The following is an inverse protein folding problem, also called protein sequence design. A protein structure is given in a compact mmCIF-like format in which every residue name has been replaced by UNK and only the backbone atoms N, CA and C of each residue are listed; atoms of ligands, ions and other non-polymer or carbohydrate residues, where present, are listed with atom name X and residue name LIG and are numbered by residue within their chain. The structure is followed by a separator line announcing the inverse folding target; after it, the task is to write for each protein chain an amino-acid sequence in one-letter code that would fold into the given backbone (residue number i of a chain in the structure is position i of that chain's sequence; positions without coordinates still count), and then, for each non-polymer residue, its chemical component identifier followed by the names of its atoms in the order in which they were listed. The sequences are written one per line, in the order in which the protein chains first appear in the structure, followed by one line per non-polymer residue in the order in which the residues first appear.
data_IF_635076491354
#
_entry.id   IF_635076491354
#
_cell.length_a   1.000
_cell.length_b   1.000
_cell.length_c   1.000
_cell.angle_alpha   90.00
_cell.angle_beta   90.00
_cell.angle_gamma   90.00
#
_symmetry.space_group_name_H-M   'P 1'
#
loop_
_entity.id
_entity.type
_entity.pdbx_description
1 polymer ?
#
# COMPACT_ATOMS: atom_id res chain seq x y z
N UNK A 1 -23.34 -24.94 -24.53
CA UNK A 1 -23.31 -25.29 -23.20
C UNK A 1 -22.74 -26.85 -22.52
N UNK A 2 -21.80 -27.33 -22.25
CA UNK A 2 -21.22 -28.67 -21.79
C UNK A 2 -21.85 -28.47 -20.57
N UNK A 3 -22.40 -29.59 -20.63
CA UNK A 3 -22.78 -30.16 -19.04
C UNK A 3 -22.80 -31.54 -19.00
N UNK A 4 -21.83 -31.34 -17.94
CA UNK A 4 -20.71 -32.72 -17.28
C UNK A 4 -21.32 -32.96 -15.92
N UNK A 5 -21.51 -34.25 -16.05
CA UNK A 5 -22.49 -34.90 -15.25
C UNK A 5 -21.04 -35.96 -14.09
N UNK A 6 -20.58 -35.58 -13.29
CA UNK A 6 -19.75 -35.64 -12.35
C UNK A 6 -19.94 -37.12 -11.36
N UNK A 7 -19.17 -38.28 -11.46
CA UNK A 7 -19.17 -39.34 -10.93
C UNK A 7 -19.01 -39.13 -9.21
N UNK A 8 -19.04 -40.37 -7.95
CA UNK A 8 -18.63 -40.06 -6.98
C UNK A 8 -17.61 -40.13 -6.32
N UNK A 9 -16.78 -40.72 -7.25
CA UNK A 9 -15.46 -40.42 -7.39
C UNK A 9 -14.50 -38.83 -7.91
N UNK A 10 -15.33 -38.71 -8.54
CA UNK A 10 -14.94 -37.42 -9.97
C UNK A 10 -14.47 -36.24 -8.58
N UNK A 11 -13.25 -35.81 -8.65
CA UNK A 11 -12.77 -34.05 -8.24
C UNK A 11 -13.10 -33.61 -9.31
N UNK A 12 -14.24 -32.38 -8.43
CA UNK A 12 -14.63 -31.51 -9.05
C UNK A 12 -14.03 -30.53 -9.41
N UNK A 13 -12.80 -29.99 -8.44
CA UNK A 13 -11.91 -28.56 -8.63
C UNK A 13 -11.18 -29.41 -9.55
N UNK A 14 -10.05 -30.42 -9.73
CA UNK A 14 -9.35 -30.77 -11.10
C UNK A 14 -9.97 -31.01 -12.06
N UNK A 15 -11.53 -31.27 -12.13
CA UNK A 15 -12.12 -31.45 -13.81
C UNK A 15 -11.83 -29.73 -14.49
N UNK A 16 -12.18 -28.56 -13.41
CA UNK A 16 -12.47 -27.47 -13.20
C UNK A 16 -11.51 -26.58 -13.97
N UNK A 17 -10.63 -27.10 -12.90
CA UNK A 17 -9.15 -26.75 -13.51
C UNK A 17 -8.29 -27.01 -15.03
N UNK A 18 -8.70 -28.13 -14.89
CA UNK A 18 -8.82 -28.74 -16.72
C UNK A 18 -8.89 -28.31 -17.66
N UNK A 19 -10.64 -28.01 -16.99
CA UNK A 19 -11.41 -27.18 -18.53
C UNK A 19 -11.22 -25.67 -18.67
N UNK A 20 -10.41 -24.94 -17.33
CA UNK A 20 -10.50 -23.60 -17.28
C UNK A 20 -9.02 -23.54 -18.34
N UNK A 21 -8.22 -24.51 -18.86
CA UNK A 21 -6.52 -24.58 -19.48
C UNK A 21 -7.22 -24.34 -20.70
N UNK A 22 -8.31 -24.48 -21.13
CA UNK A 22 -8.26 -24.42 -22.66
C UNK A 22 -9.34 -23.52 -23.17
N UNK A 23 -10.11 -22.49 -22.06
CA UNK A 23 -10.51 -21.27 -22.41
C UNK A 23 -10.08 -20.20 -22.07
N UNK A 24 -11.10 -18.91 -21.94
CA UNK A 24 -10.33 -17.62 -21.39
C UNK A 24 -10.00 -18.02 -19.83
N UNK A 25 -8.50 -17.82 -19.43
CA UNK A 25 -8.08 -18.17 -17.96
C UNK A 25 -9.15 -17.22 -17.29
N UNK A 26 -9.30 -18.43 -16.04
CA UNK A 26 -10.44 -17.38 -15.04
C UNK A 26 -8.85 -16.53 -14.07
N UNK A 27 -9.69 -16.00 -13.32
CA UNK A 27 -8.60 -14.82 -12.38
C UNK A 27 -8.71 -15.90 -11.35
N UNK A 28 -7.37 -15.39 -10.64
CA UNK A 28 -7.18 -16.19 -9.31
C UNK A 28 -7.77 -16.18 -8.39
N UNK A 29 -8.84 -15.01 -8.64
CA UNK A 29 -10.14 -14.28 -7.40
C UNK A 29 -11.00 -15.81 -7.62
N UNK A 30 -11.50 -15.80 -9.11
CA UNK A 30 -12.32 -16.71 -9.53
C UNK A 30 -12.15 -18.28 -9.44
N UNK A 31 -10.89 -18.71 -9.19
CA UNK A 31 -9.89 -19.90 -8.92
C UNK A 31 -10.31 -20.11 -7.53
N UNK A 32 -9.70 -18.87 -6.38
CA UNK A 32 -10.39 -19.29 -5.32
C UNK A 32 -11.81 -19.28 -4.80
N UNK A 33 -12.43 -18.64 -5.48
CA UNK A 33 -13.34 -18.64 -4.76
C UNK A 33 -14.24 -19.77 -4.98
N UNK A 34 -14.17 -20.22 -6.56
CA UNK A 34 -14.70 -21.78 -6.70
C UNK A 34 -13.93 -22.80 -5.60
N UNK A 35 -12.25 -22.59 -5.24
CA UNK A 35 -11.63 -23.63 -4.66
C UNK A 35 -12.58 -24.03 -3.16
N UNK A 36 -13.45 -22.47 -2.73
CA UNK A 36 -13.16 -22.37 -1.38
C UNK A 36 -15.35 -23.29 -1.56
N UNK A 37 -15.82 -23.04 -2.46
CA UNK A 37 -17.43 -22.99 -2.78
C UNK A 37 -17.78 -24.25 -3.20
N UNK A 38 -17.06 -24.85 -3.95
CA UNK A 38 -17.18 -26.42 -4.83
C UNK A 38 -17.59 -27.48 -4.20
N UNK A 39 -17.02 -27.60 -2.77
CA UNK A 39 -17.02 -28.71 -2.12
C UNK A 39 -18.26 -28.82 -0.97
N UNK A 40 -18.81 -27.43 -1.32
CA UNK A 40 -19.97 -27.54 -0.54
C UNK A 40 -21.18 -28.06 -1.13
N UNK A 41 -22.52 -28.05 -0.24
CA UNK A 41 -24.10 -28.67 -0.71
C UNK A 41 -24.15 -27.07 -1.56
N UNK A 42 -25.01 -26.96 -2.31
CA UNK A 42 -25.47 -26.32 -2.87
C UNK A 42 -26.38 -25.32 -2.22
N UNK A 43 -26.89 -25.33 -1.37
CA UNK A 43 -27.60 -24.38 -0.31
C UNK A 43 -26.46 -23.63 0.49
N UNK A 44 -25.50 -24.67 1.06
CA UNK A 44 -24.64 -23.58 1.58
C UNK A 44 -23.51 -22.78 0.86
N UNK A 45 -23.55 -23.62 -0.28
CA UNK A 45 -22.99 -22.43 -1.61
C UNK A 45 -23.62 -21.26 -1.38
N UNK A 46 -24.60 -20.83 -1.84
CA UNK A 46 -25.39 -20.07 -2.20
C UNK A 46 -25.24 -18.58 -1.24
N UNK A 47 -25.57 -19.58 0.23
CA UNK A 47 -25.67 -18.55 1.56
C UNK A 47 -24.49 -17.90 1.70
N UNK A 48 -23.27 -18.86 1.86
CA UNK A 48 -21.71 -18.54 1.50
C UNK A 48 -21.38 -17.22 1.13
N UNK A 49 -21.45 -17.47 -1.07
CA UNK A 49 -21.09 -16.89 -1.47
C UNK A 49 -22.09 -15.63 -1.51
N UNK A 50 -23.70 -15.36 -1.33
CA UNK A 50 -24.26 -14.07 -0.88
C UNK A 50 -23.61 -13.45 0.31
N UNK A 51 -23.18 -14.23 1.34
CA UNK A 51 -23.30 -13.30 2.64
C UNK A 51 -21.74 -12.66 3.12
N UNK A 52 -20.64 -13.80 2.08
CA UNK A 52 -19.53 -13.24 2.33
C UNK A 52 -18.50 -13.36 1.18
N UNK A 53 -18.93 -13.43 0.04
CA UNK A 53 -17.84 -13.46 -1.05
C UNK A 53 -18.26 -12.70 -2.42
N UNK A 54 -19.45 -12.28 -2.64
CA UNK A 54 -20.47 -11.44 -2.49
C UNK A 54 -20.50 -9.77 -2.12
N UNK A 55 -20.49 -9.67 -1.08
CA UNK A 55 -20.04 -7.94 -0.29
C UNK A 55 -18.27 -7.99 -0.65
N UNK A 56 -17.36 -9.27 -0.47
CA UNK A 56 -15.99 -8.66 -0.13
C UNK A 56 -16.03 -8.28 -1.97
N UNK A 57 -16.28 -8.76 -3.10
CA UNK A 57 -15.87 -8.91 -4.63
C UNK A 57 -16.57 -7.26 -4.75
N UNK A 58 -17.90 -6.78 -4.50
CA UNK A 58 -18.30 -5.58 -4.45
C UNK A 58 -17.43 -4.67 -3.48
N UNK A 59 -16.74 -4.46 -2.62
CA UNK A 59 -15.79 -3.85 -2.19
C UNK A 59 -14.85 -3.04 -3.01
N UNK A 60 -14.09 -3.66 -3.68
CA UNK A 60 -12.84 -3.68 -4.83
C UNK A 60 -13.93 -3.10 -6.68
N UNK A 61 -14.98 -3.55 -6.51
CA UNK A 61 -15.99 -2.56 -7.61
C UNK A 61 -15.57 -3.74 -9.01
N UNK A 62 -16.06 -3.63 -9.85
CA UNK A 62 -16.05 -3.94 -11.25
C UNK A 62 -14.53 -3.85 -12.22
N UNK A 63 -13.99 -4.51 -12.40
CA UNK A 63 -12.26 -4.56 -13.44
C UNK A 63 -11.30 -3.79 -12.33
N UNK A 64 -11.51 -4.45 -11.32
CA UNK A 64 -10.45 -4.51 -10.37
C UNK A 64 -9.68 -5.62 -10.02
N UNK A 65 -9.52 -6.66 -10.89
CA UNK A 65 -8.98 -7.83 -10.46
C UNK A 65 -7.43 -7.94 -9.95
N UNK A 66 -6.91 -6.83 -10.10
CA UNK A 66 -5.39 -6.77 -9.66
C UNK A 66 -5.43 -5.83 -8.39
N UNK A 67 -6.20 -5.29 -7.99
CA UNK A 67 -6.25 -4.78 -6.43
C UNK A 67 -6.87 -5.92 -6.17
N UNK A 68 -7.99 -6.91 -6.37
CA UNK A 68 -8.51 -7.94 -5.34
C UNK A 68 -7.38 -8.97 -5.57
N UNK A 69 -6.31 -9.24 -6.79
CA UNK A 69 -5.04 -10.30 -7.01
C UNK A 69 -4.28 -10.08 -5.19
N UNK A 70 -3.92 -8.90 -5.65
CA UNK A 70 -2.66 -8.13 -4.39
C UNK A 70 -3.14 -8.03 -2.92
N UNK A 71 -4.63 -8.10 -2.72
CA UNK A 71 -5.41 -7.87 -1.20
C UNK A 71 -5.15 -9.63 -1.49
N UNK A 72 -5.47 -10.65 -2.30
CA UNK A 72 -4.78 -12.20 -1.74
C UNK A 72 -3.61 -12.42 -1.13
N UNK A 73 -2.38 -11.86 -2.48
CA UNK A 73 -1.03 -11.74 -2.06
C UNK A 73 -0.65 -11.41 -0.18
N UNK A 74 -1.54 -9.94 -0.20
CA UNK A 74 -1.23 -9.56 1.10
C UNK A 74 -1.52 -10.21 2.42
N UNK A 75 -2.78 -11.07 2.07
CA UNK A 75 -3.66 -11.31 3.17
C UNK A 75 -3.03 -12.57 3.33
N UNK A 76 -2.40 -13.78 2.81
CA UNK A 76 -1.69 -14.94 2.20
C UNK A 76 -0.17 -14.89 3.04
N UNK A 77 0.79 -13.79 2.87
CA UNK A 77 1.34 -13.54 3.54
C UNK A 77 1.23 -13.05 4.67
N UNK A 78 0.20 -12.56 5.79
CA UNK A 78 0.09 -12.53 6.50
C UNK A 78 -0.04 -13.30 7.47
N UNK A 79 -1.12 -14.21 6.70
CA UNK A 79 -1.28 -15.75 7.40
C UNK A 79 -0.20 -16.92 7.05
N UNK A 80 0.94 -16.74 6.54
CA UNK A 80 2.12 -17.46 6.41
C UNK A 80 3.08 -17.39 6.88
N UNK A 81 3.19 -17.80 7.90
CA UNK A 81 4.47 -17.82 9.03
C UNK A 81 5.85 -17.38 8.58
N UNK A 82 6.60 -18.21 8.14
CA UNK A 82 7.64 -18.05 7.61
C UNK A 82 8.20 -18.08 6.33
N UNK A 83 7.49 -17.56 5.12
CA UNK A 83 7.84 -17.33 3.88
C UNK A 83 6.86 -15.89 3.12
N UNK A 84 7.47 -15.56 2.41
CA UNK A 84 6.51 -14.30 0.95
C UNK A 84 5.82 -15.67 0.07
N UNK A 85 4.62 -15.52 0.02
CA UNK A 85 4.12 -16.01 -0.96
C UNK A 85 4.17 -15.46 -2.69
N UNK A 86 4.31 -16.44 -3.36
CA UNK A 86 4.60 -15.89 -4.42
C UNK A 86 3.79 -15.06 -5.69
N UNK A 87 4.21 -14.10 -6.06
CA UNK A 87 3.24 -12.86 -6.55
C UNK A 87 2.05 -13.20 -7.53
N UNK A 88 3.10 -14.07 -8.35
CA UNK A 88 2.25 -14.24 -9.93
C UNK A 88 1.59 -15.66 -9.38
N UNK A 89 1.71 -16.16 -8.64
CA UNK A 89 0.84 -17.83 -8.25
C UNK A 89 0.22 -18.06 -6.94
N UNK A 90 -0.75 -16.57 -6.98
CA UNK A 90 -1.38 -16.50 -5.61
C UNK A 90 -2.38 -17.44 -5.13
N UNK A 91 -3.00 -18.02 -6.77
CA UNK A 91 -4.11 -19.73 -6.09
C UNK A 91 -3.42 -20.35 -5.70
N UNK A 92 -1.86 -21.07 -6.12
CA UNK A 92 -1.54 -22.07 -5.83
C UNK A 92 -0.54 -21.90 -4.39
N UNK A 93 -0.74 -20.84 -4.37
CA UNK A 93 -0.27 -20.49 -2.73
C UNK A 93 -1.41 -20.13 -1.98
N UNK A 94 -2.47 -20.00 -2.16
CA UNK A 94 -3.89 -19.95 -1.01
C UNK A 94 -4.10 -21.56 -0.90
N UNK A 95 -4.22 -22.26 -2.22
CA UNK A 95 -4.02 -24.27 -2.30
C UNK A 95 -2.93 -24.76 -0.86
N UNK A 96 -1.91 -24.38 -1.24
CA UNK A 96 -0.80 -24.65 0.06
C UNK A 96 -1.20 -24.07 1.18
N UNK A 97 -1.90 -23.15 1.66
CA UNK A 97 -1.90 -22.40 2.98
C UNK A 97 -3.25 -23.48 3.12
N UNK A 98 -4.17 -23.53 2.60
CA UNK A 98 -5.44 -24.41 3.14
C UNK A 98 -4.96 -25.91 3.52
N UNK A 99 -4.05 -26.21 2.62
CA UNK A 99 -3.35 -27.80 3.11
C UNK A 99 -3.12 -28.11 4.48
N UNK A 100 -1.95 -27.14 4.23
CA UNK A 100 -1.46 -26.76 5.72
C UNK A 100 -2.28 -26.61 7.20
N UNK A 101 -3.64 -25.93 6.75
CA UNK A 101 -4.71 -25.46 7.72
C UNK A 101 -5.86 -26.75 7.67
N UNK A 102 -5.95 -27.89 7.39
CA UNK A 102 -7.03 -28.64 7.01
C UNK A 102 -8.13 -28.36 8.23
N UNK A 103 -8.09 -27.81 8.73
CA UNK A 103 -8.90 -27.16 10.15
C UNK A 103 -10.07 -26.19 9.69
N UNK A 104 -9.53 -25.65 9.11
CA UNK A 104 -9.85 -24.06 8.67
C UNK A 104 -11.32 -24.43 7.99
N UNK A 105 -12.60 -23.86 8.67
CA UNK A 105 -13.37 -24.48 8.06
C UNK A 105 -14.28 -22.96 6.94
N UNK A 106 -14.72 -22.97 5.62
CA UNK A 106 -14.93 -22.51 4.44
C UNK A 106 -15.80 -21.05 5.25
N UNK A 107 -17.02 -20.92 6.22
CA UNK A 107 -17.44 -19.90 6.85
C UNK A 107 -16.10 -18.97 7.60
N UNK A 108 -15.63 -19.26 8.39
CA UNK A 108 -14.19 -19.37 9.12
C UNK A 108 -13.31 -18.17 8.53
N UNK A 109 -12.98 -18.76 6.93
CA UNK A 109 -12.28 -17.96 6.27
C UNK A 109 -12.51 -17.06 5.62
N UNK A 110 -14.02 -17.56 5.38
CA UNK A 110 -14.37 -16.12 4.77
C UNK A 110 -15.13 -15.20 5.15
N UNK A 111 -15.10 -15.21 6.78
CA UNK A 111 -15.49 -14.54 7.47
C UNK A 111 -13.86 -13.60 8.01
N UNK A 112 -13.33 -14.34 7.99
CA UNK A 112 -11.72 -13.62 7.56
C UNK A 112 -10.98 -12.42 6.89
N UNK A 113 -11.60 -13.45 5.62
CA UNK A 113 -11.42 -12.49 4.02
C UNK A 113 -11.87 -11.11 3.84
N UNK A 114 -13.17 -11.30 4.11
CA UNK A 114 -14.50 -10.34 4.21
C UNK A 114 -13.45 -9.10 5.26
N UNK A 115 -13.52 -9.57 6.30
CA UNK A 115 -12.89 -7.98 7.25
C UNK A 115 -11.63 -7.95 7.06
N UNK A 116 -10.72 -8.58 6.61
CA UNK A 116 -9.45 -8.49 5.82
C UNK A 116 -10.06 -7.23 4.54
N UNK A 117 -10.47 -7.73 3.55
CA UNK A 117 -11.00 -7.02 2.51
C UNK A 117 -11.45 -5.51 2.60
N UNK A 118 -12.44 -5.74 3.61
CA UNK A 118 -12.79 -4.61 4.13
C UNK A 118 -11.51 -3.32 4.82
N UNK A 119 -10.72 -3.90 5.87
CA UNK A 119 -9.64 -2.68 6.52
C UNK A 119 -9.07 -2.82 4.99
N UNK A 120 -8.35 -3.53 4.04
CA UNK A 120 -7.68 -3.03 2.89
C UNK A 120 -8.63 -2.14 1.89
N UNK A 121 -9.78 -1.72 1.56
CA UNK A 121 -10.50 -1.33 1.05
C UNK A 121 -11.05 0.29 1.64
N UNK A 122 -10.68 0.41 2.88
CA UNK A 122 -11.30 1.41 3.64
C UNK A 122 -9.53 2.16 3.71
N UNK A 123 -8.27 1.64 3.73
CA UNK A 123 -6.77 2.18 3.84
C UNK A 123 -6.53 2.41 2.62
N UNK A 124 -6.98 1.71 1.31
CA UNK A 124 -5.93 1.94 -0.20
C UNK A 124 -7.47 2.31 -0.97
N UNK A 125 -8.84 2.09 -0.73
CA UNK A 125 -9.68 2.09 -1.84
C UNK A 125 -10.47 3.54 -1.42
N UNK A 126 -10.37 4.21 -0.33
CA UNK A 126 -11.39 5.41 -0.43
C UNK A 126 -12.25 5.23 0.47
N UNK A 127 -12.21 4.01 0.92
CA UNK A 127 -14.31 4.23 1.65
C UNK A 127 -13.67 3.91 3.31
N UNK A 128 -13.04 4.40 4.17
CA UNK A 128 -12.97 4.67 5.39
C UNK A 128 -13.92 5.92 5.88
N UNK A 129 -15.02 5.72 6.62
CA UNK A 129 -15.81 6.56 7.10
C UNK A 129 -15.56 7.35 8.10
N UNK A 130 -14.77 6.92 9.21
CA UNK A 130 -14.28 8.06 9.83
C UNK A 130 -12.79 9.35 9.20
N UNK A 131 -13.14 10.35 9.40
CA UNK A 131 -12.78 11.30 8.80
C UNK A 131 -11.51 11.80 8.93
N UNK A 132 -11.13 11.24 10.29
CA UNK A 132 -9.43 11.81 10.54
C UNK A 132 -8.58 10.48 10.00
N UNK A 133 -9.10 9.28 10.20
CA UNK A 133 -8.61 7.74 9.33
C UNK A 133 -8.08 8.25 7.93
N UNK A 134 -9.34 8.52 7.51
CA UNK A 134 -9.64 8.90 5.80
C UNK A 134 -8.92 9.86 5.32
N UNK A 135 -8.55 10.61 6.59
CA UNK A 135 -7.69 12.07 6.21
C UNK A 135 -5.99 11.16 5.55
N UNK A 136 -5.76 10.80 6.89
CA UNK A 136 -4.55 10.12 7.33
C UNK A 136 -4.21 9.00 5.92
N UNK A 137 -5.09 7.89 5.85
CA UNK A 137 -4.71 7.43 4.60
C UNK A 137 -5.11 7.85 3.30
N UNK A 138 -5.39 9.14 3.30
CA UNK A 138 -5.53 9.27 2.15
C UNK A 138 -3.85 10.75 1.96
N UNK A 139 -3.05 10.77 2.89
CA UNK A 139 -2.11 11.43 2.81
C UNK A 139 -1.55 10.47 2.03
N UNK A 140 -1.14 8.96 3.49
CA UNK A 140 -0.18 7.64 3.14
C UNK A 140 -0.17 7.92 1.63
N UNK A 141 -1.40 7.38 0.94
CA UNK A 141 -1.76 6.70 0.06
C UNK A 141 -1.06 7.51 -1.49
N UNK A 142 -1.24 8.76 -1.30
CA UNK A 142 -0.03 9.69 -2.03
C UNK A 142 1.57 9.41 -2.00
N UNK A 143 2.07 9.14 -1.19
CA UNK A 143 3.46 8.42 -1.79
C UNK A 143 3.85 6.78 -2.83
N UNK A 144 2.43 6.21 -2.84
CA UNK A 144 2.29 5.49 -3.77
C UNK A 144 3.53 4.48 -3.41
N UNK A 145 3.52 3.65 -1.78
CA UNK A 145 4.56 3.21 -1.39
C UNK A 145 3.65 1.59 -1.16
N UNK A 146 3.82 0.75 -1.91
CA UNK A 146 2.91 -0.43 -1.45
C UNK A 146 3.87 -1.56 -0.08
N UNK A 147 5.08 -0.57 0.13
CA UNK A 147 5.55 -1.79 1.20
C UNK A 147 5.05 -1.62 2.25
N UNK A 148 4.73 -0.71 3.40
CA UNK A 148 4.07 -0.81 4.42
C UNK A 148 2.58 -1.52 4.13
N UNK A 149 1.70 -1.65 3.20
CA UNK A 149 0.32 -2.43 3.30
C UNK A 149 0.10 -2.98 4.30
N UNK A 150 1.10 -4.23 4.15
CA UNK A 150 0.75 -5.26 5.32
C UNK A 150 0.62 -5.25 6.91
N UNK A 151 1.39 -3.77 7.34
CA UNK A 151 1.82 -2.89 8.64
C UNK A 151 0.14 -3.01 8.89
N UNK A 152 -0.53 -2.02 8.16
CA UNK A 152 -1.07 -1.38 7.61
C UNK A 152 -2.69 -2.22 8.05
N UNK A 153 -2.72 -3.18 7.31
CA UNK A 153 -4.08 -3.87 7.12
C UNK A 153 -4.30 -4.45 8.75
N UNK A 154 -2.90 -5.27 9.19
CA UNK A 154 -2.79 -5.36 10.60
C UNK A 154 -3.19 -4.53 11.62
N UNK A 155 -2.35 -3.19 11.69
CA UNK A 155 -2.59 -1.97 12.83
C UNK A 155 -4.76 -2.12 12.24
N UNK A 156 -5.11 -2.18 11.15
CA UNK A 156 -6.72 -2.00 11.29
C UNK A 156 -7.33 -2.78 11.85
N UNK A 157 -7.01 -4.64 11.77
CA UNK A 157 -7.23 -4.93 12.62
C UNK A 157 -6.90 -5.12 14.32
N UNK A 158 -5.86 -4.30 14.80
CA UNK A 158 -5.88 -4.14 15.99
C UNK A 158 -6.69 -2.80 16.30
N UNK A 159 -6.61 -2.38 15.78
CA UNK A 159 -7.65 -0.92 15.95
C UNK A 159 -9.30 -1.52 15.94
N UNK A 160 -9.78 -2.34 15.18
CA UNK A 160 -11.02 -3.32 15.26
C UNK A 160 -11.28 -4.13 16.27
N UNK A 161 -10.15 -4.50 16.70
CA UNK A 161 -10.09 -5.81 17.82
C UNK A 161 -10.36 -4.55 19.47
N UNK A 162 -9.91 -3.60 19.10
CA UNK A 162 -9.84 -2.42 20.26
C UNK A 162 -8.54 -2.70 21.25
N UNK A 163 -7.46 -2.77 20.67
CA UNK A 163 -5.93 -3.38 21.03
C UNK A 163 -5.51 -1.84 20.75
N UNK A 164 -6.04 -0.91 19.81
CA UNK A 164 -5.20 0.07 19.64
C UNK A 164 -6.03 0.93 19.31
N UNK A 165 -5.97 2.56 20.06
CA UNK A 165 -7.02 3.59 19.52
C UNK A 165 -6.88 4.12 18.74
N UNK A 166 -8.01 4.80 17.95
CA UNK A 166 -8.03 6.07 17.09
C UNK A 166 -6.70 6.71 16.44
N UNK A 167 -6.44 7.64 17.92
CA UNK A 167 -5.45 8.20 17.84
C UNK A 167 -3.97 7.83 17.50
N UNK A 168 -3.63 6.20 18.57
CA UNK A 168 -2.26 5.87 18.28
C UNK A 168 -2.51 5.48 16.74
N UNK A 169 -3.85 4.56 16.16
CA UNK A 169 -3.41 4.34 14.75
C UNK A 169 -3.54 5.40 13.79
N UNK A 170 -3.86 6.87 14.03
CA UNK A 170 -3.10 8.00 12.81
C UNK A 170 -1.88 8.35 13.58
N UNK A 171 -1.48 8.29 14.72
CA UNK A 171 0.07 8.41 15.07
C UNK A 171 1.03 7.49 14.46
N UNK A 172 0.55 5.91 14.00
CA UNK A 172 1.48 4.94 13.89
C UNK A 172 1.22 5.12 12.22
N UNK A 173 0.41 5.59 11.25
CA UNK A 173 0.31 5.53 10.08
C UNK A 173 0.95 7.22 9.75
N UNK A 174 1.21 7.95 10.03
CA UNK A 174 1.67 9.03 9.74
C UNK A 174 3.28 9.00 10.58
N UNK A 175 3.96 8.16 11.25
CA UNK A 175 5.04 8.65 11.36
C UNK A 175 5.65 7.00 10.23
N UNK A 176 4.88 5.80 10.16
CA UNK A 176 5.10 5.28 9.10
C UNK A 176 5.50 5.93 7.71
N UNK A 177 4.32 6.87 6.65
CA UNK A 177 4.46 7.74 6.49
C UNK A 177 5.44 8.55 6.25
N UNK A 178 6.49 9.21 7.52
CA UNK A 178 7.51 9.75 7.73
C UNK A 178 8.50 8.91 7.29
N UNK A 179 8.75 7.94 7.72
CA UNK A 179 9.40 7.02 7.66
C UNK A 179 9.92 6.54 6.01
N UNK A 180 8.47 6.58 5.07
CA UNK A 180 8.93 6.51 3.48
C UNK A 180 9.05 7.79 3.60
N UNK A 181 8.71 9.04 3.26
CA UNK A 181 9.13 10.40 2.68
C UNK A 181 10.30 10.46 2.76
N UNK A 182 10.75 10.69 4.49
CA UNK A 182 11.96 10.61 4.42
C UNK A 182 13.39 9.62 3.79
N UNK A 183 13.21 8.64 3.61
CA UNK A 183 13.86 7.40 3.15
C UNK A 183 13.44 7.77 1.39
N UNK A 184 12.35 8.07 1.05
CA UNK A 184 12.46 8.63 -0.50
C UNK A 184 13.24 9.60 -0.92
N UNK A 185 13.63 10.63 -0.25
CA UNK A 185 14.28 12.13 -0.12
C UNK A 185 15.47 11.54 0.08
N UNK A 186 16.14 10.75 0.80
CA UNK A 186 16.99 10.35 1.06
C UNK A 186 17.80 8.69 0.21
N UNK A 187 17.17 8.85 -0.87
CA UNK A 187 17.14 7.79 -2.07
C UNK A 187 17.43 6.60 -1.39
N UNK A 188 17.05 6.34 -0.56
CA UNK A 188 16.81 4.78 0.43
C UNK A 188 15.70 3.88 -0.63
N UNK A 189 16.47 2.79 -1.28
CA UNK A 189 15.67 1.75 -1.93
C UNK A 189 14.42 1.24 -1.02
N UNK A 190 13.49 0.63 -1.45
CA UNK A 190 12.16 -0.18 -0.45
C UNK A 190 12.75 -1.25 -0.66
N UNK A 191 14.01 -2.06 -1.42
CA UNK A 191 13.85 -3.37 -1.46
C UNK A 191 14.48 -3.84 -0.05
N UNK A 192 13.47 -4.87 0.26
CA UNK A 192 13.10 -5.60 1.58
C UNK A 192 12.31 -4.93 2.63
N UNK A 193 11.89 -3.95 2.87
CA UNK A 193 10.70 -3.21 3.09
C UNK A 193 9.74 -4.30 3.56
N UNK A 194 9.13 -4.44 2.40
CA UNK A 194 8.04 -5.25 2.40
C UNK A 194 7.80 -6.80 3.64
N UNK A 195 9.52 -7.55 3.92
CA UNK A 195 9.82 -8.08 4.49
C UNK A 195 9.94 -7.75 5.57
N UNK A 196 10.30 -6.41 5.89
CA UNK A 196 10.52 -5.65 7.06
C UNK A 196 9.35 -5.10 8.02
N UNK A 197 8.14 -4.87 7.18
CA UNK A 197 6.95 -4.74 7.65
C UNK A 197 6.40 -5.85 8.16
N UNK A 198 6.01 -6.99 6.68
CA UNK A 198 5.50 -8.25 7.48
C UNK A 198 6.37 -8.99 9.01
N UNK A 199 7.34 -8.45 8.91
CA UNK A 199 7.74 -8.93 10.17
C UNK A 199 7.39 -8.20 11.78
N UNK A 200 6.98 -7.13 10.94
CA UNK A 200 6.55 -6.27 12.18
C UNK A 200 5.07 -6.73 12.40
N UNK A 201 4.30 -6.95 11.94
CA UNK A 201 2.73 -6.86 11.47
C UNK A 201 2.79 -7.90 12.25
N UNK A 202 3.26 -9.56 11.71
CA UNK A 202 2.97 -11.08 12.56
C UNK A 202 3.41 -10.84 14.04
N UNK A 203 4.24 -10.07 14.76
CA UNK A 203 4.61 -9.34 16.16
C UNK A 203 3.86 -9.04 16.98
N UNK A 204 2.24 -8.30 16.73
CA UNK A 204 1.63 -7.65 17.46
C UNK A 204 0.56 -7.50 18.18
N UNK A 205 0.20 -9.15 18.13
CA UNK A 205 -0.80 -9.51 19.38
C UNK A 205 -0.29 -9.97 20.99
N UNK A 206 1.15 -9.63 21.52
CA UNK A 206 1.36 -9.76 22.53
C UNK A 206 2.39 -8.51 22.93
N UNK A 207 2.45 -7.37 22.36
CA UNK A 207 2.97 -6.04 22.71
C UNK A 207 2.84 -4.87 22.86
N UNK A 208 2.82 -3.95 23.42
CA UNK A 208 2.46 -2.42 23.30
C UNK A 208 3.04 -2.11 21.68
N UNK A 209 1.77 -2.15 21.23
CA UNK A 209 2.21 -1.58 19.38
C UNK A 209 2.57 -0.51 19.24
N UNK A 210 2.35 0.64 19.56
CA UNK A 210 2.76 1.83 19.54
C UNK A 210 4.76 2.03 19.88
N UNK A 211 5.16 1.47 21.23
CA UNK A 211 5.98 1.23 21.44
C UNK A 211 6.92 0.37 20.69
N UNK A 212 6.37 -1.22 20.38
CA UNK A 212 6.86 -1.92 19.84
C UNK A 212 7.51 -1.05 18.07
N UNK A 213 6.47 -0.57 17.46
CA UNK A 213 6.92 -0.19 16.18
C UNK A 213 7.89 1.19 16.19
N UNK A 214 7.45 1.90 17.23
CA UNK A 214 8.48 2.93 17.13
C UNK A 214 9.82 2.71 17.35
N UNK A 215 9.77 1.50 18.69
CA UNK A 215 11.35 1.11 18.80
C UNK A 215 11.81 0.37 18.03
N UNK A 216 11.20 -0.37 16.64
CA UNK A 216 11.62 -1.15 15.91
C UNK A 216 12.41 -0.39 14.51
N UNK A 217 11.35 0.93 14.25
CA UNK A 217 12.25 1.72 13.52
C UNK A 217 13.35 2.85 13.73
N UNK A 218 13.24 3.03 14.95
CA UNK A 218 14.55 3.87 15.29
C UNK A 218 15.14 3.08 16.02
N UNK A 219 15.64 1.69 16.26
CA UNK A 219 16.41 0.70 16.27
C UNK A 219 17.37 0.59 15.61
N UNK A 220 17.26 0.64 14.09
CA UNK A 220 17.74 0.11 12.59
C UNK A 220 18.90 1.19 12.44
N UNK A 221 19.89 0.91 12.49
CA UNK A 221 21.43 1.47 12.04
C UNK A 221 21.26 2.07 10.48
N UNK A 222 22.27 2.75 10.24
CA UNK A 222 22.22 3.37 8.54
C UNK A 222 22.47 2.28 7.44
N UNK A 223 23.31 1.19 7.93
CA UNK A 223 23.28 -0.05 7.08
C UNK A 223 22.37 -0.98 6.99
N UNK A 224 21.24 -0.52 7.66
CA UNK A 224 19.99 -1.47 7.60
C UNK A 224 19.03 -1.17 6.69
N UNK A 225 18.63 -2.34 5.87
CA UNK A 225 17.30 -2.22 5.38
C UNK A 225 16.27 -1.14 5.68
N UNK A 226 15.74 -1.21 7.15
CA UNK A 226 14.79 -0.43 7.37
C UNK A 226 15.53 0.79 8.07
N UNK A 227 16.36 1.51 8.18
CA UNK A 227 17.01 2.96 8.52
C UNK A 227 16.06 3.90 8.36
N UNK A 228 15.86 4.35 9.53
CA UNK A 228 15.37 5.56 9.27
C UNK A 228 15.93 7.29 9.64
N UNK A 229 16.20 7.58 8.40
CA UNK A 229 17.04 8.88 8.06
C UNK A 229 16.87 9.92 9.25
N UNK A 230 18.01 10.27 10.01
CA UNK A 230 17.84 11.31 11.06
C UNK A 230 17.88 12.62 10.36
N UNK A 231 17.39 13.45 11.25
CA UNK A 231 16.93 15.18 10.32
C UNK A 231 17.85 15.68 10.08
N UNK A 232 19.29 15.49 10.12
CA UNK A 232 20.82 15.82 9.55
C UNK A 232 20.56 15.63 8.51
N UNK A 233 20.68 14.27 8.29
CA UNK A 233 20.60 13.78 7.23
C UNK A 233 19.74 13.98 5.95
N UNK A 234 17.76 14.42 6.61
CA UNK A 234 16.82 14.28 5.73
C UNK A 234 17.27 15.77 5.30
N UNK A 235 17.55 16.71 5.69
CA UNK A 235 17.65 18.06 5.52
C UNK A 235 18.80 18.30 4.95
N UNK A 236 20.14 17.78 5.06
CA UNK A 236 21.07 17.88 3.77
C UNK A 236 20.43 16.97 2.50
N UNK A 237 19.92 16.35 2.35
CA UNK A 237 19.01 15.61 1.19
C UNK A 237 18.39 16.61 0.72
N UNK A 238 17.37 17.09 1.46
CA UNK A 238 16.29 17.49 1.07
C UNK A 238 16.50 18.74 0.23
N UNK A 239 17.26 19.55 0.60
CA UNK A 239 17.84 21.06 0.10
C UNK A 239 19.02 20.66 -1.00
N UNK A 240 18.89 19.49 -1.29
CA UNK A 240 19.97 19.56 -2.36
C UNK A 240 19.22 18.35 -3.65
N UNK A 241 18.02 18.06 -3.30
CA UNK A 241 17.74 16.85 -4.23
C UNK A 241 16.98 17.73 -5.10
N UNK A 242 17.25 17.21 -6.53
CA UNK A 242 16.61 17.01 -7.76
C UNK A 242 14.98 16.40 -7.50
N UNK A 243 13.69 17.12 -6.64
CA UNK A 243 12.97 17.07 -6.73
C UNK A 243 11.96 17.10 -7.92
N UNK A 244 11.90 17.20 -9.11
CA UNK A 244 11.07 17.51 -9.48
C UNK A 244 11.26 16.29 -10.76
N UNK A 245 12.07 16.16 -11.49
CA UNK A 245 12.54 14.99 -11.85
C UNK A 245 12.19 13.85 -11.55
N UNK A 246 12.39 13.78 -10.55
CA UNK A 246 12.65 12.94 -9.37
C UNK A 246 11.42 12.26 -9.13
N UNK A 247 10.47 12.93 -8.45
CA UNK A 247 9.36 12.73 -7.55
C UNK A 247 8.29 13.23 -8.46
N UNK A 248 8.15 13.52 -9.76
CA UNK A 248 7.29 13.89 -10.69
C UNK A 248 5.60 14.23 -10.01
N UNK A 249 4.95 14.16 -9.94
CA UNK A 249 3.45 14.10 -8.95
C UNK A 249 3.30 14.47 -7.55
N UNK A 250 4.40 13.40 -7.24
CA UNK A 250 4.40 13.40 -6.30
C UNK A 250 5.12 15.01 -5.17
N UNK A 251 5.88 15.77 -6.51
CA UNK A 251 6.35 16.64 -5.87
C UNK A 251 5.10 17.66 -5.90
N UNK A 252 4.44 17.58 -6.41
CA UNK A 252 3.02 18.34 -5.72
C UNK A 252 2.65 18.19 -4.38
N UNK A 253 2.40 17.25 -4.04
CA UNK A 253 2.19 16.66 -2.97
C UNK A 253 2.98 17.28 -1.67
N UNK A 254 4.18 17.39 -1.70
CA UNK A 254 5.14 17.98 -0.86
C UNK A 254 5.29 19.23 -0.53
N UNK A 255 4.89 19.95 -1.75
CA UNK A 255 4.58 21.83 -1.83
C UNK A 255 3.30 22.01 -1.30
N UNK A 256 2.21 20.94 -1.92
CA UNK A 256 0.91 21.08 -0.94
C UNK A 256 0.82 21.05 0.73
N UNK A 257 1.85 19.72 1.28
CA UNK A 257 2.14 19.91 2.48
C UNK A 257 2.71 20.87 3.40
N UNK A 258 4.03 21.12 2.50
CA UNK A 258 4.44 22.31 3.25
C UNK A 258 3.48 23.82 3.14
N UNK A 259 2.47 24.00 2.19
CA UNK A 259 1.78 24.91 2.40
C UNK A 259 0.47 24.96 3.22
N UNK A 260 -0.17 23.64 3.47
CA UNK A 260 -1.02 23.67 4.49
C UNK A 260 -0.56 23.27 5.59
N UNK A 261 0.51 22.90 5.87
CA UNK A 261 1.53 23.34 7.76
C UNK A 261 1.68 24.56 7.62
N UNK A 262 1.93 25.64 6.73
CA UNK A 262 1.56 26.68 7.20
C UNK A 262 0.39 27.35 7.56
N UNK A 263 -0.82 26.76 6.37
CA UNK A 263 -2.38 27.27 6.53
C UNK A 263 -3.14 26.34 7.04
N UNK A 264 -2.92 25.57 8.09
CA UNK A 264 -4.09 24.73 8.52
C UNK A 264 -5.52 25.21 9.37
N UNK A 265 -5.82 26.64 8.64
CA UNK A 265 -7.11 26.97 8.73
C UNK A 265 -7.95 26.34 7.60
N UNK A 266 -7.28 26.40 6.46
CA UNK A 266 -7.98 26.77 5.44
C UNK A 266 -6.73 25.92 3.95
N UNK A 267 -6.83 24.81 4.35
CA UNK A 267 -5.97 23.58 3.46
C UNK A 267 -6.40 24.34 2.06
N UNK A 268 -5.23 23.96 1.25
CA UNK A 268 -5.40 23.72 -0.24
C UNK A 268 -5.67 22.23 -0.76
N UNK A 269 -6.09 22.27 -2.02
CA UNK A 269 -5.61 20.82 -2.89
C UNK A 269 -5.25 21.49 -4.44
N UNK A 270 -4.44 20.14 -4.05
CA UNK A 270 -3.29 20.35 -5.65
C UNK A 270 -4.18 20.17 -6.53
N UNK A 271 -4.68 19.49 -6.70
CA UNK A 271 -6.02 18.85 -8.20
C UNK A 271 -5.53 19.82 -9.16
N UNK A 272 -6.03 21.19 -9.04
CA UNK A 272 -6.40 22.01 -10.01
C UNK A 272 -4.91 23.38 -10.46
N UNK A 273 -3.38 22.55 -9.35
CA UNK A 273 -2.27 23.60 -9.59
C UNK A 273 -1.40 22.73 -10.54
N UNK A 274 -0.35 23.22 -10.81
CA UNK A 274 0.89 23.20 -11.73
C UNK A 274 2.41 23.60 -10.66
N UNK A 275 3.00 22.62 -11.06
CA UNK A 275 4.38 23.07 -10.95
C UNK A 275 4.84 24.21 -11.50
N UNK A 276 5.45 25.21 -10.82
CA UNK A 276 6.18 26.36 -11.55
C UNK A 276 7.54 26.42 -11.04
N UNK A 277 8.73 26.73 -11.97
CA UNK A 277 9.85 27.08 -11.24
C UNK A 277 10.23 28.44 -11.12
N UNK A 278 10.78 28.83 -9.98
CA UNK A 278 10.77 30.57 -10.18
C UNK A 278 12.32 31.09 -10.68
N UNK A 279 13.09 30.05 -10.69
CA UNK A 279 14.21 30.02 -11.54
C UNK A 279 14.28 29.43 -12.67
N UNK A 280 13.66 29.54 -13.72
CA UNK A 280 13.66 28.66 -14.82
C UNK A 280 14.14 27.98 -15.36
N UNK A 281 13.49 27.03 -15.72
CA UNK A 281 14.31 25.90 -16.12
C UNK A 281 15.32 25.99 -17.53
N UNK A 282 15.16 27.11 -18.29
CA UNK A 282 16.04 28.29 -19.23
C UNK A 282 16.38 29.14 -19.39
N UNK A 283 17.50 29.04 -18.78
CA UNK A 283 18.53 30.66 -18.53
C UNK A 283 19.34 31.24 -19.71
N UNK A 284 19.95 30.38 -20.69
CA UNK A 284 20.39 30.22 -21.60
C UNK A 284 20.47 31.50 -21.79
N UNK A 285 19.22 32.46 -22.47
CA UNK A 285 19.19 33.37 -23.23
C UNK A 285 18.71 34.95 -22.23
N UNK A 286 19.17 34.14 -20.94
CA UNK A 286 18.87 35.67 -19.76
C UNK A 286 19.81 36.11 -18.80
N UNK A 287 20.21 37.04 -19.35
CA UNK A 287 21.14 37.53 -18.58
C UNK A 287 21.13 38.06 -17.49
N UNK A 288 19.85 38.90 -16.47
CA UNK A 288 19.93 39.05 -15.87
C UNK A 288 19.30 37.81 -15.07
N UNK A 289 19.50 36.38 -15.19
CA UNK A 289 19.35 35.49 -13.93
C UNK A 289 20.40 34.68 -13.77
N UNK A 290 21.07 34.91 -14.98
CA UNK A 290 23.15 34.81 -15.13
C UNK A 290 23.85 35.71 -14.62
N UNK A 291 23.49 37.19 -14.46
CA UNK A 291 24.36 37.74 -13.64
C UNK A 291 23.51 37.61 -11.75
N UNK A 292 22.76 37.44 -12.06
CA UNK A 292 22.00 37.46 -10.25
C UNK A 292 22.64 35.80 -9.52
N UNK A 293 22.71 34.89 -10.28
CA UNK A 293 23.39 33.91 -10.15
C UNK A 293 25.11 33.64 -9.72
N UNK A 294 25.47 35.13 -10.56
CA UNK A 294 27.23 35.18 -10.70
C UNK A 294 27.87 34.17 -12.06
N UNK A 295 28.99 34.24 -11.19
CA UNK A 295 30.59 33.77 -12.88
C UNK A 295 30.13 32.28 -12.85
N UNK A 296 29.38 31.40 -11.74
CA UNK A 296 29.18 29.66 -12.00
C UNK A 296 27.48 29.67 -11.66
N UNK A 297 26.70 30.47 -12.72
CA UNK A 297 25.63 30.20 -12.78
C UNK A 297 25.02 29.08 -13.71
N UNK A 298 25.99 28.51 -14.48
CA UNK A 298 25.51 26.84 -14.85
C UNK A 298 25.70 26.18 -13.59
N UNK A 299 26.62 26.03 -12.99
CA UNK A 299 26.23 24.70 -12.45
C UNK A 299 25.46 25.25 -11.13
N UNK A 300 25.06 26.35 -10.56
CA UNK A 300 24.55 26.92 -9.80
C UNK A 300 22.85 26.36 -9.67
N UNK A 301 22.61 26.75 -11.24
CA UNK A 301 21.46 26.18 -12.50
C UNK A 301 20.85 25.60 -12.30
N UNK A 302 22.23 24.21 -12.76
CA UNK A 302 21.88 22.97 -12.25
C UNK A 302 21.37 22.09 -11.34
N UNK A 303 22.17 22.96 -9.85
CA UNK A 303 21.85 22.00 -8.75
C UNK A 303 20.34 22.90 -8.34
N UNK A 304 20.29 23.90 -8.17
CA UNK A 304 19.36 24.51 -8.19
C UNK A 304 17.54 24.37 -8.73
N UNK A 305 17.97 24.46 -9.59
CA UNK A 305 16.70 24.39 -10.98
C UNK A 305 15.30 23.29 -10.45
N UNK A 306 16.03 22.54 -10.07
CA UNK A 306 14.66 20.92 -9.55
C UNK A 306 14.86 20.94 -8.32
N UNK A 307 15.34 21.69 -7.36
CA UNK A 307 15.19 21.33 -5.83
C UNK A 307 13.75 22.14 -5.05
N UNK A 308 13.26 21.52 -4.23
CA UNK A 308 12.16 22.00 -4.15
C UNK A 308 11.94 23.22 -3.38
N UNK A 309 13.17 23.98 -3.09
CA UNK A 309 13.25 25.31 -2.29
C UNK A 309 12.98 26.17 -4.18
N UNK A 310 13.54 25.60 -5.43
CA UNK A 310 12.64 26.57 -6.41
C UNK A 310 11.56 26.24 -6.46
N UNK A 311 10.43 25.57 -6.60
CA UNK A 311 9.18 25.22 -7.00
C UNK A 311 7.98 25.54 -5.78
N UNK A 312 7.18 25.49 -7.22
CA UNK A 312 5.85 26.66 -6.38
C UNK A 312 4.92 25.95 -6.86
N UNK A 313 3.65 26.32 -6.20
CA UNK A 313 2.07 25.99 -6.57
C UNK A 313 1.84 26.85 -7.45
N UNK A 314 1.01 27.11 -8.72
CA UNK A 314 0.05 27.86 -9.53
C UNK A 314 -0.99 27.34 -9.56
N UNK A 315 -2.07 28.12 -10.27
CA UNK A 315 -3.19 27.43 -10.35
C UNK A 315 -4.25 28.89 -10.76
#
# INVERSE_FOLDING_TARGET
IVDTKLGADDNAQLIFESMNSKGKPLTATDLIRNYILMSLPNDEQTRLYESYWHPMEQMFGQGHDREINEFFWNWLWLKIPNRKPRKDEVYDEFKIYLGDNPETKSEDLLIDLLASADHSTRIFGDREPDKDLAKAFKSFNRLDVNAARLLLMELYTQYDSGNLSKEEFIYLVKTIESFLFRRSICGRLTTGLNHYFAGLAKQLDSVEIVEHIIGNLLAQDENKTAYFPTDEYFEEQFLSRDCYNRFGDKCAYFLESIENHHRPKEPISVSSYQIEHVLPQTITNSPEWQNALGEDWEHLHELLCNNLGNLTLTG
#
